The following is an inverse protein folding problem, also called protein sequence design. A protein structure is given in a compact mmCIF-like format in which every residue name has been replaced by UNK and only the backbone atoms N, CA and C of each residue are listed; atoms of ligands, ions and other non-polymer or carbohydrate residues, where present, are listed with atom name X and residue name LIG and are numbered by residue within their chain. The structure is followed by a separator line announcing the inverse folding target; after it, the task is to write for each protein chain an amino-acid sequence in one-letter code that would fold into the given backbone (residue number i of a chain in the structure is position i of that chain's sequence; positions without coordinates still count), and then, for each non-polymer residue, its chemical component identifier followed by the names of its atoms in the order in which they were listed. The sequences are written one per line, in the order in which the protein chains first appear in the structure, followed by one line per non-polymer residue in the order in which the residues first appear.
data_IF_171388426843
#
_entry.id   IF_171388426843
#
_cell.length_a   1.000
_cell.length_b   1.000
_cell.length_c   1.000
_cell.angle_alpha   90.00
_cell.angle_beta   90.00
_cell.angle_gamma   90.00
#
_symmetry.space_group_name_H-M   'P 1'
#
loop_
_entity.id
_entity.type
_entity.pdbx_description
1 polymer ?
#
# COMPACT_ATOMS: atom_id res chain seq x y z
N UNK A 1 -16.88 -2.02 40.18
CA UNK A 1 -17.53 -1.49 38.54
C UNK A 1 -16.78 -1.79 37.46
N UNK A 2 -16.52 -3.05 36.71
CA UNK A 2 -15.68 -3.23 35.43
C UNK A 2 -15.78 -2.25 34.60
N UNK A 3 -15.20 -1.26 34.48
CA UNK A 3 -15.45 -0.48 33.27
C UNK A 3 -14.95 -1.25 31.56
N UNK A 4 -16.19 -2.37 31.53
CA UNK A 4 -16.31 -2.72 29.95
C UNK A 4 -16.31 -1.76 28.80
N UNK A 5 -15.20 -0.91 28.93
CA UNK A 5 -15.39 -0.16 27.18
C UNK A 5 -15.38 -1.26 25.97
N UNK A 6 -16.50 -1.52 25.60
CA UNK A 6 -17.25 -2.19 24.51
C UNK A 6 -16.18 -1.33 23.86
N UNK A 7 -15.25 -2.15 22.84
CA UNK A 7 -14.05 -1.71 21.89
C UNK A 7 -15.47 -1.90 20.98
N UNK A 8 -16.23 -0.82 20.03
CA UNK A 8 -16.75 -0.96 19.23
C UNK A 8 -15.59 -1.34 18.05
N UNK A 9 -15.81 -2.36 17.34
CA UNK A 9 -15.14 -3.26 16.52
C UNK A 9 -14.94 -2.30 14.86
N UNK A 10 -14.44 -1.49 14.99
CA UNK A 10 -13.95 -0.77 13.59
C UNK A 10 -14.53 -2.03 12.30
N UNK A 11 -15.22 -2.18 11.02
CA UNK A 11 -15.59 -3.24 10.17
C UNK A 11 -14.46 -2.90 9.46
N UNK A 12 -13.25 -2.09 9.47
CA UNK A 12 -12.59 -1.98 8.63
C UNK A 12 -11.46 -2.65 9.04
N UNK A 13 -10.89 -3.44 10.24
CA UNK A 13 -10.10 -3.42 10.83
C UNK A 13 -9.53 -4.92 10.53
N UNK A 14 -8.32 -5.36 10.19
CA UNK A 14 -7.95 -6.14 9.37
C UNK A 14 -7.56 -7.36 10.49
N UNK A 15 -6.51 -6.62 10.87
CA UNK A 15 -5.12 -7.15 12.33
C UNK A 15 -5.14 -5.97 13.28
N UNK A 16 -4.57 -6.29 14.62
CA UNK A 16 -4.96 -5.48 15.60
C UNK A 16 -3.67 -6.00 16.87
N UNK A 17 -2.93 -5.28 17.28
CA UNK A 17 -2.24 -5.89 18.43
C UNK A 17 -2.49 -4.56 19.45
N UNK A 18 -3.11 -5.01 20.42
CA UNK A 18 -2.85 -4.20 21.90
C UNK A 18 -2.71 -4.25 22.94
N UNK A 19 -1.63 -3.74 23.18
CA UNK A 19 -1.77 -3.19 25.11
C UNK A 19 -2.41 -2.45 25.65
N UNK A 20 -2.49 -2.09 27.38
CA UNK A 20 -2.50 -1.00 27.82
C UNK A 20 -1.59 0.68 27.43
N UNK A 21 -0.51 0.46 26.71
CA UNK A 21 0.25 1.36 26.21
C UNK A 21 -0.08 1.66 25.18
N UNK A 22 0.24 0.79 24.13
CA UNK A 22 0.27 0.76 22.74
C UNK A 22 -0.95 0.08 21.39
N UNK A 23 -0.86 0.64 20.93
CA UNK A 23 -2.02 0.02 19.70
C UNK A 23 -1.42 -0.39 18.77
N UNK A 24 -1.29 -1.07 17.40
CA UNK A 24 -1.14 -1.52 16.03
C UNK A 24 -2.25 -2.09 15.65
N UNK A 25 -3.25 -1.68 14.38
CA UNK A 25 -3.96 -1.95 13.78
C UNK A 25 -3.86 -1.41 12.20
N UNK A 26 -4.45 -2.69 11.13
CA UNK A 26 -3.86 -2.25 10.13
C UNK A 26 -5.79 -2.42 9.28
N UNK A 27 -6.09 -1.27 9.04
CA UNK A 27 -7.30 -1.47 8.38
C UNK A 27 -7.94 -1.04 6.63
N UNK A 28 -8.74 -2.08 6.41
CA UNK A 28 -9.00 -1.82 4.70
C UNK A 28 -9.37 -0.68 4.29
N UNK A 29 -8.38 -0.87 3.23
CA UNK A 29 -8.83 0.57 2.49
C UNK A 29 -8.69 0.48 1.22
N UNK A 30 -8.38 -0.86 0.07
CA UNK A 30 -8.60 -1.17 -0.41
C UNK A 30 -9.96 -1.11 -1.43
N UNK A 31 -9.56 -0.33 -2.57
CA UNK A 31 -10.86 -0.16 -3.61
C UNK A 31 -10.84 -0.87 -4.44
N UNK A 32 -12.21 -1.60 -4.56
CA UNK A 32 -12.27 -2.10 -5.96
C UNK A 32 -11.99 -1.31 -7.34
N UNK A 33 -11.28 -2.04 -8.67
CA UNK A 33 -10.62 -1.27 -9.98
C UNK A 33 -12.23 -0.88 -10.05
N UNK A 34 -11.98 0.46 -10.61
CA UNK A 34 -13.60 0.71 -11.34
C UNK A 34 -13.81 -0.18 -12.72
N UNK A 35 -15.05 -0.54 -12.49
CA UNK A 35 -15.32 -1.30 -13.47
C UNK A 35 -15.94 -0.52 -14.29
N UNK A 36 -16.90 0.73 -14.47
CA UNK A 36 -17.04 1.32 -15.93
C UNK A 36 -16.05 2.11 -16.18
N UNK A 37 -14.92 2.76 -15.45
CA UNK A 37 -13.81 3.60 -16.02
C UNK A 37 -13.48 2.71 -17.60
N UNK A 38 -12.98 3.48 -18.26
CA UNK A 38 -11.70 3.37 -19.45
C UNK A 38 -10.66 3.00 -18.55
N UNK A 39 -10.13 1.23 -18.90
CA UNK A 39 -8.99 1.07 -18.85
C UNK A 39 -7.67 1.59 -19.56
N UNK A 40 -7.83 2.34 -20.36
CA UNK A 40 -6.75 3.14 -20.79
C UNK A 40 -6.52 4.48 -20.19
N UNK A 41 -7.37 4.86 -19.38
CA UNK A 41 -7.59 6.19 -18.44
C UNK A 41 -7.44 5.90 -17.04
N UNK A 42 -7.37 4.81 -16.84
CA UNK A 42 -7.28 4.07 -15.16
C UNK A 42 -5.95 4.71 -14.81
N UNK A 43 -5.82 5.68 -14.39
CA UNK A 43 -4.26 6.54 -14.00
C UNK A 43 -3.79 5.43 -12.75
N UNK A 44 -3.19 5.13 -12.87
CA UNK A 44 -2.47 3.96 -12.57
C UNK A 44 -1.90 4.89 -11.07
N UNK A 45 -1.69 6.64 -11.16
CA UNK A 45 -1.91 6.95 -9.97
C UNK A 45 -2.87 7.10 -9.18
N UNK A 46 -4.24 6.99 -9.41
CA UNK A 46 -5.78 6.70 -9.11
C UNK A 46 -5.93 5.82 -7.94
N UNK A 47 -6.15 4.76 -8.09
CA UNK A 47 -5.64 3.48 -7.44
C UNK A 47 -4.63 3.36 -6.66
N UNK A 48 -3.24 4.05 -6.87
CA UNK A 48 -2.03 4.02 -6.31
C UNK A 48 -2.31 5.47 -5.55
N UNK A 49 -3.30 5.81 -5.16
CA UNK A 49 -3.94 7.72 -4.35
C UNK A 49 -4.78 6.82 -3.26
N UNK A 50 -5.64 5.98 -3.73
CA UNK A 50 -6.63 5.76 -2.58
C UNK A 50 -6.77 4.33 -2.21
N UNK A 51 -5.88 3.61 -2.83
CA UNK A 51 -6.40 1.99 -2.22
C UNK A 51 -5.60 1.22 -1.60
N UNK A 52 -5.17 1.43 -0.28
CA UNK A 52 -3.81 0.72 0.26
C UNK A 52 -4.55 0.34 1.56
N UNK A 53 -3.58 -0.41 2.67
CA UNK A 53 -3.81 -0.61 3.68
C UNK A 53 -3.38 0.30 4.65
N UNK A 54 -4.30 0.60 5.31
CA UNK A 54 -4.13 1.63 6.48
C UNK A 54 -3.68 0.63 7.48
N UNK A 55 -2.11 1.69 8.00
CA UNK A 55 -1.66 0.99 9.42
C UNK A 55 -1.64 2.65 10.32
N UNK A 56 -2.25 2.15 11.18
CA UNK A 56 -2.54 2.84 12.36
C UNK A 56 -1.85 2.55 13.91
N UNK A 57 -0.90 3.74 14.52
CA UNK A 57 -0.25 3.69 15.16
C UNK A 57 -0.31 3.97 16.60
N UNK A 58 -1.00 3.99 17.68
CA UNK A 58 -1.46 4.64 18.71
C UNK A 58 -0.59 4.56 20.13
N UNK A 59 -0.06 6.18 20.50
CA UNK A 59 0.65 5.36 21.74
C UNK A 59 -0.55 6.57 23.19
N UNK A 60 -1.32 5.30 24.38
CA UNK A 60 -1.69 5.94 24.77
C UNK A 60 -0.90 6.41 26.21
N UNK A 61 0.18 6.07 26.13
CA UNK A 61 1.24 7.08 27.10
C UNK A 61 1.10 8.28 26.99
N UNK A 62 1.70 8.96 25.96
CA UNK A 62 1.38 10.46 25.87
C UNK A 62 -0.61 11.06 25.70
N UNK A 63 0.12 12.02 26.78
CA UNK A 63 -1.40 13.21 27.36
C UNK A 63 -1.39 14.62 26.09
N UNK A 64 -2.25 14.69 25.18
CA UNK A 64 -3.41 13.83 24.61
C UNK A 64 -2.43 12.53 24.23
N UNK A 65 -2.93 11.69 23.81
CA UNK A 65 -2.49 10.25 23.59
C UNK A 65 -2.45 10.79 21.76
N UNK A 66 -1.80 10.17 21.16
CA UNK A 66 -1.08 10.00 20.00
C UNK A 66 -1.59 9.11 19.18
N UNK A 67 -2.18 9.49 17.70
CA UNK A 67 -2.80 8.97 16.98
C UNK A 67 -2.14 9.07 15.44
N UNK A 68 -1.35 8.25 14.99
CA UNK A 68 -0.95 7.91 13.67
C UNK A 68 -1.29 7.12 13.01
N UNK A 69 -1.60 7.51 11.72
CA UNK A 69 -2.26 6.57 10.49
C UNK A 69 -0.94 6.67 9.09
N UNK A 70 -0.77 5.83 8.49
CA UNK A 70 0.22 5.63 7.47
C UNK A 70 -0.57 4.51 6.66
N UNK A 71 -0.54 4.85 5.23
CA UNK A 71 -1.20 3.82 4.02
C UNK A 71 -0.03 3.74 3.22
N UNK A 72 -0.14 1.96 3.67
CA UNK A 72 1.09 1.05 2.39
C UNK A 72 0.42 0.46 1.61
N UNK A 73 1.04 0.07 0.58
CA UNK A 73 0.82 -0.23 -0.61
C UNK A 73 0.66 -1.72 -0.53
N UNK A 74 -0.12 -2.94 -0.85
CA UNK A 74 -0.27 -3.97 -0.63
C UNK A 74 1.23 -4.78 -1.26
N UNK A 75 2.04 -4.14 -2.05
CA UNK A 75 3.26 -4.63 -2.82
C UNK A 75 4.29 -4.56 -1.37
N UNK A 76 4.29 -3.30 -1.06
CA UNK A 76 5.08 -3.09 0.45
C UNK A 76 4.74 -4.19 1.25
N UNK A 77 3.95 -4.42 1.77
CA UNK A 77 3.30 -5.26 2.20
C UNK A 77 4.07 -6.90 2.18
N UNK A 78 3.55 -7.33 1.26
CA UNK A 78 4.18 -8.84 1.10
C UNK A 78 5.93 -8.53 1.23
N UNK A 79 6.61 -7.45 0.69
CA UNK A 79 7.52 -7.57 0.50
C UNK A 79 8.02 -7.42 1.80
N UNK A 80 7.65 -6.70 2.74
CA UNK A 80 8.06 -6.35 4.45
C UNK A 80 7.84 -8.10 4.99
N UNK A 81 6.18 -8.39 4.86
CA UNK A 81 6.30 -10.05 5.22
C UNK A 81 7.00 -10.69 5.08
N UNK A 82 7.63 -11.36 3.70
CA UNK A 82 8.36 -11.99 2.97
C UNK A 82 10.16 -11.50 3.96
N UNK A 83 10.53 -10.35 4.32
CA UNK A 83 11.20 -10.11 4.80
C UNK A 83 11.50 -10.40 6.54
N UNK A 84 10.43 -10.42 6.96
CA UNK A 84 10.03 -10.73 8.47
C UNK A 84 10.30 -11.74 8.45
N UNK A 85 9.77 -13.06 7.74
CA UNK A 85 9.65 -14.37 8.08
C UNK A 85 11.16 -15.26 7.55
N UNK A 86 12.23 -14.43 7.07
CA UNK A 86 13.30 -14.67 6.90
C UNK A 86 14.35 -14.30 8.18
N UNK A 87 13.70 -12.89 8.71
CA UNK A 87 14.75 -12.53 9.65
C UNK A 87 14.38 -12.97 11.14
N UNK A 88 12.72 -13.60 11.27
CA UNK A 88 12.81 -13.79 12.72
C UNK A 88 13.55 -14.92 13.36
N UNK A 89 14.08 -16.09 12.44
CA UNK A 89 14.86 -16.74 12.85
C UNK A 89 16.48 -16.51 12.48
N UNK A 90 17.14 -15.13 12.73
CA UNK A 90 18.10 -14.77 12.48
C UNK A 90 18.48 -14.03 13.88
N UNK A 91 19.37 -13.76 14.36
CA UNK A 91 20.12 -12.53 14.89
C UNK A 91 20.47 -11.31 14.40
N UNK A 92 20.02 -11.13 12.93
CA UNK A 92 20.32 -9.91 12.03
C UNK A 92 19.33 -8.77 12.59
N UNK A 93 19.97 -7.44 12.49
CA UNK A 93 19.33 -6.33 12.93
C UNK A 93 19.10 -6.04 10.88
N UNK A 94 17.75 -4.86 11.65
CA UNK A 94 17.01 -5.11 10.12
C UNK A 94 16.83 -3.14 10.60
N UNK A 95 16.36 -2.82 9.08
CA UNK A 95 15.81 -1.05 9.08
C UNK A 95 15.60 -0.81 7.59
N UNK A 96 14.00 -0.98 7.62
CA UNK A 96 13.33 0.06 6.50
C UNK A 96 12.37 0.88 7.04
N UNK A 97 12.45 1.70 6.23
CA UNK A 97 11.36 2.77 6.41
C UNK A 97 10.72 3.56 4.76
N UNK A 98 9.74 4.08 4.87
CA UNK A 98 9.37 5.00 3.44
C UNK A 98 8.38 5.90 4.50
N UNK A 99 8.62 7.16 3.19
CA UNK A 99 8.60 8.26 3.46
C UNK A 99 7.74 8.67 2.53
N UNK A 100 6.43 9.80 2.99
CA UNK A 100 5.62 10.56 2.11
C UNK A 100 5.72 11.51 2.34
N UNK A 101 6.37 12.78 1.33
CA UNK A 101 6.35 14.49 1.03
C UNK A 101 5.36 14.91 -0.16
N UNK A 102 4.42 15.62 1.16
CA UNK A 102 3.30 16.39 0.19
C UNK A 102 3.91 18.12 -0.33
N UNK A 103 5.40 18.01 -0.28
CA UNK A 103 5.72 18.93 -1.25
C UNK A 103 5.08 19.55 -2.94
N UNK A 104 5.12 18.94 -3.55
CA UNK A 104 3.97 18.42 -4.74
C UNK A 104 3.11 19.32 -4.89
N UNK A 105 1.80 18.84 -3.77
CA UNK A 105 0.80 19.44 -3.13
C UNK A 105 0.77 20.68 -2.43
N UNK A 106 1.96 21.66 -2.54
CA UNK A 106 1.83 22.57 -1.59
C UNK A 106 2.07 22.94 0.01
N UNK A 107 2.16 21.45 0.76
CA UNK A 107 2.25 21.37 1.76
C UNK A 107 3.60 20.46 2.46
N UNK A 108 4.04 21.49 3.37
CA UNK A 108 5.83 21.12 3.96
C UNK A 108 5.20 19.74 5.12
N UNK A 109 4.33 18.73 4.94
CA UNK A 109 4.00 18.03 5.86
C UNK A 109 5.00 17.19 5.29
N UNK A 110 5.60 15.84 6.13
CA UNK A 110 6.46 14.69 5.74
C UNK A 110 5.80 13.48 6.89
N UNK A 111 5.45 12.32 6.46
CA UNK A 111 5.09 10.90 6.89
C UNK A 111 5.80 10.11 7.11
N UNK A 112 6.47 9.10 7.74
CA UNK A 112 7.41 8.71 7.88
C UNK A 112 6.61 7.46 8.39
N UNK A 113 6.87 5.91 7.96
CA UNK A 113 6.45 4.66 8.50
C UNK A 113 7.86 3.89 8.38
N UNK A 114 8.12 3.34 9.71
CA UNK A 114 9.32 2.34 9.70
C UNK A 114 9.36 1.49 10.48
N UNK A 115 9.83 0.62 10.19
CA UNK A 115 10.27 -0.41 11.23
C UNK A 115 11.82 -1.01 11.36
N UNK A 116 11.72 -1.08 12.51
CA UNK A 116 13.55 -1.63 12.63
C UNK A 116 13.27 -3.37 13.24
N UNK A 117 14.65 -3.72 13.70
CA UNK A 117 14.79 -5.29 14.32
C UNK A 117 15.81 -4.69 14.93
N UNK A 118 16.21 -5.43 16.21
CA UNK A 118 17.06 -4.94 17.18
C UNK A 118 17.09 -6.44 18.10
N UNK A 119 17.33 -7.55 17.59
CA UNK A 119 17.24 -8.65 17.93
C UNK A 119 18.22 -8.91 19.91
N UNK A 120 19.35 -8.20 19.79
CA UNK A 120 20.30 -8.48 20.89
C UNK A 120 20.11 -7.05 21.43
N UNK A 121 19.83 -7.10 23.07
CA UNK A 121 20.00 -5.77 23.34
C UNK A 121 20.97 -6.02 24.84
N UNK A 122 21.89 -5.64 24.92
CA UNK A 122 23.06 -5.36 25.53
C UNK A 122 23.91 -7.03 25.62
N UNK A 123 23.68 -7.34 24.42
CA UNK A 123 24.00 -9.19 24.34
C UNK A 123 23.18 -9.97 24.88
N UNK A 124 21.75 -9.75 24.97
CA UNK A 124 21.30 -10.66 24.88
C UNK A 124 19.86 -10.69 24.00
N UNK A 125 19.19 -12.51 23.90
CA UNK A 125 18.05 -11.88 22.70
C UNK A 125 17.15 -10.85 23.64
N UNK A 126 16.49 -9.91 22.68
CA UNK A 126 15.62 -9.33 23.13
C UNK A 126 14.45 -9.59 23.10
N UNK A 127 13.32 -9.39 24.39
CA UNK A 127 12.18 -10.16 24.27
C UNK A 127 11.48 -9.46 23.25
N UNK A 128 11.36 -8.35 22.83
CA UNK A 128 10.62 -7.35 21.37
C UNK A 128 11.70 -6.60 20.81
N UNK A 129 12.23 -7.48 19.56
CA UNK A 129 13.16 -7.03 18.59
C UNK A 129 12.52 -6.19 18.10
N UNK A 130 11.25 -6.03 17.13
CA UNK A 130 10.57 -5.47 16.17
C UNK A 130 9.78 -4.14 16.76
N UNK A 131 9.99 -2.72 15.93
CA UNK A 131 9.61 -1.77 16.67
C UNK A 131 8.90 -1.40 15.41
N UNK A 132 7.48 -1.11 15.54
CA UNK A 132 6.73 -0.26 14.45
C UNK A 132 6.64 0.98 14.58
N UNK A 133 6.98 2.07 13.66
CA UNK A 133 6.95 3.75 14.35
C UNK A 133 6.20 4.39 12.78
N UNK A 134 5.23 5.22 13.21
CA UNK A 134 4.78 6.59 12.41
C UNK A 134 5.57 7.40 13.26
N UNK A 135 6.04 8.50 12.43
CA UNK A 135 6.70 9.68 12.68
C UNK A 135 6.02 11.25 11.78
N UNK A 136 5.28 12.01 11.88
CA UNK A 136 4.97 12.85 11.47
C UNK A 136 5.41 14.35 11.60
N UNK A 137 5.62 15.12 10.78
CA UNK A 137 6.34 16.35 11.14
C UNK A 137 6.51 17.04 9.93
N UNK A 138 7.50 17.80 9.28
CA UNK A 138 7.71 19.22 8.21
C UNK A 138 9.03 19.11 7.69
N UNK A 139 9.02 19.07 6.34
CA UNK A 139 10.55 19.55 6.03
C UNK A 139 11.11 20.97 6.51
N UNK A 140 12.17 20.55 6.37
CA UNK A 140 13.14 21.73 7.51
C UNK A 140 13.41 22.92 6.26
N UNK A 141 12.95 23.77 6.00
CA UNK A 141 12.82 24.86 5.37
C UNK A 141 14.24 25.41 4.55
N UNK A 142 15.62 25.13 5.15
CA UNK A 142 16.56 25.23 5.03
C UNK A 142 18.02 24.17 4.31
N UNK A 143 17.18 23.09 4.86
CA UNK A 143 17.93 21.97 4.46
C UNK A 143 17.65 20.24 4.09
N UNK A 144 16.07 20.51 3.72
CA UNK A 144 15.20 19.48 3.37
C UNK A 144 15.17 18.27 4.28
N UNK A 145 15.72 18.42 5.57
CA UNK A 145 15.54 17.56 6.25
C UNK A 145 14.45 17.34 7.08
N UNK A 146 13.74 16.28 7.43
CA UNK A 146 13.00 15.90 8.48
C UNK A 146 12.93 16.53 9.61
N UNK A 147 12.04 17.39 10.30
CA UNK A 147 12.02 17.81 11.68
C UNK A 147 10.63 16.65 12.17
N UNK A 148 10.25 15.92 13.15
CA UNK A 148 9.30 15.44 13.56
C UNK A 148 9.09 16.22 14.70
N UNK A 149 7.66 16.16 14.09
CA UNK A 149 6.75 17.01 15.16
C UNK A 149 6.31 15.99 15.96
N UNK A 150 5.48 14.73 15.53
CA UNK A 150 4.32 13.62 16.47
C UNK A 150 5.15 12.29 15.84
N UNK A 151 5.05 11.49 16.74
CA UNK A 151 5.74 9.88 16.63
C UNK A 151 4.86 9.35 17.62
N UNK A 152 4.32 8.08 16.96
CA UNK A 152 4.19 6.47 18.65
C UNK A 152 4.73 5.71 17.33
N UNK A 153 5.01 4.41 18.74
CA UNK A 153 5.87 3.47 18.52
C UNK A 153 4.62 2.41 19.25
N UNK A 154 5.10 1.17 18.52
CA UNK A 154 4.97 -0.31 19.08
C UNK A 154 6.20 -1.07 19.38
N UNK A 155 6.66 -1.93 20.23
CA UNK A 155 7.30 -2.90 20.52
C UNK A 155 6.46 -4.24 20.35
N UNK A 156 7.56 -4.88 19.68
CA UNK A 156 6.51 -6.35 18.72
C UNK A 156 7.74 -7.83 19.11
N UNK A 157 7.24 -8.91 19.78
CA UNK A 157 7.53 -10.16 19.56
C UNK A 157 7.73 -10.59 18.32
N UNK A 158 8.65 -11.69 17.64
CA UNK A 158 8.85 -12.14 16.62
C UNK A 158 7.59 -12.78 15.98
N UNK A 159 6.65 -13.29 16.92
CA UNK A 159 5.55 -14.19 16.72
C UNK A 159 4.23 -13.24 16.45
N UNK A 160 4.66 -11.58 17.41
CA UNK A 160 3.01 -10.78 17.02
C UNK A 160 3.45 -10.19 15.68
N UNK A 161 4.98 -9.79 15.14
CA UNK A 161 4.94 -9.39 14.31
C UNK A 161 5.00 -10.05 12.89
N UNK A 162 4.96 -11.18 13.23
CA UNK A 162 4.71 -12.83 12.28
C UNK A 162 3.61 -12.41 11.69
N UNK A 163 2.98 -12.93 12.79
CA UNK A 163 1.33 -12.75 13.10
C UNK A 163 0.52 -11.39 12.05
N UNK A 164 1.03 -10.26 12.81
CA UNK A 164 0.71 -9.22 12.50
C UNK A 164 0.67 -8.97 10.68
N UNK A 165 1.86 -9.33 10.35
CA UNK A 165 1.85 -8.91 8.78
C UNK A 165 1.30 -10.06 8.51
N UNK A 166 1.44 -11.09 8.59
CA UNK A 166 0.21 -12.34 7.90
C UNK A 166 -0.80 -12.31 7.78
N UNK A 167 -1.65 -12.07 8.94
CA UNK A 167 -3.56 -12.04 9.25
C UNK A 167 -3.32 -10.68 7.58
N UNK A 168 -2.27 -9.84 7.32
CA UNK A 168 -2.51 -8.53 6.31
C UNK A 168 -2.35 -9.23 4.57
N UNK A 169 -1.37 -10.10 4.61
CA UNK A 169 -0.97 -10.58 3.37
C UNK A 169 -2.26 -11.84 3.28
N UNK A 170 -2.45 -12.27 3.78
CA UNK A 170 -4.09 -13.28 4.07
C UNK A 170 -5.42 -12.86 3.62
N UNK A 171 -5.66 -11.53 4.43
CA UNK A 171 -6.50 -10.64 3.64
C UNK A 171 -6.41 -9.99 2.20
N UNK A 172 -5.15 -9.55 2.02
CA UNK A 172 -5.03 -8.86 0.79
C UNK A 172 -5.28 -9.87 0.02
N UNK A 173 -5.04 -10.68 -0.23
CA UNK A 173 -5.17 -12.57 -0.95
C UNK A 173 -6.38 -12.74 -1.32
N UNK A 174 -7.04 -12.91 -0.37
CA UNK A 174 -9.06 -12.89 -0.07
C UNK A 174 -9.20 -11.72 -0.70
N UNK A 175 -8.94 -11.08 -0.58
CA UNK A 175 -9.72 -9.15 -1.44
C UNK A 175 -9.13 -9.69 -2.91
N UNK A 176 -7.70 -9.71 -3.43
CA UNK A 176 -7.36 -9.77 -4.61
C UNK A 176 -8.22 -11.28 -5.30
N UNK A 177 -8.33 -12.26 -4.52
CA UNK A 177 -9.45 -13.54 -5.34
C UNK A 177 -11.21 -13.13 -5.25
N UNK A 178 -11.15 -11.88 -4.90
CA UNK A 178 -12.87 -12.11 -4.60
C UNK A 178 -12.90 -11.02 -5.73
N UNK A 179 -12.07 -9.88 -6.08
CA UNK A 179 -12.20 -8.36 -6.54
C UNK A 179 -11.52 -8.82 -7.86
N UNK A 180 -9.94 -8.83 -7.26
CA UNK A 180 -8.98 -8.55 -8.90
C UNK A 180 -9.79 -10.05 -10.28
N UNK A 181 -9.34 -10.92 -9.26
CA UNK A 181 -10.39 -11.77 -10.77
C UNK A 181 -11.32 -11.95 -11.36
N UNK A 182 -12.40 -11.21 -10.91
CA UNK A 182 -13.62 -10.96 -11.52
C UNK A 182 -13.51 -10.10 -12.29
N UNK A 183 -12.75 -9.21 -11.76
CA UNK A 183 -12.35 -7.71 -12.65
C UNK A 183 -11.56 -7.73 -14.09
N UNK A 184 -10.52 -8.49 -13.90
CA UNK A 184 -9.81 -9.50 -15.00
C UNK A 184 -10.41 -9.80 -16.13
N UNK A 185 -11.38 -10.93 -15.66
CA UNK A 185 -12.24 -11.59 -16.61
C UNK A 185 -13.37 -11.01 -17.01
N UNK A 186 -14.03 -10.14 -16.25
CA UNK A 186 -14.78 -9.60 -16.62
C UNK A 186 -14.96 -8.38 -17.08
N UNK A 187 -14.18 -7.29 -17.11
CA UNK A 187 -13.69 -5.73 -17.55
C UNK A 187 -12.43 -5.79 -18.23
N UNK A 188 -11.51 -6.58 -18.43
CA UNK A 188 -10.03 -6.37 -18.43
C UNK A 188 -10.25 -7.27 -20.01
N UNK A 189 -10.24 -8.43 -19.95
CA UNK A 189 -10.35 -9.47 -21.28
C UNK A 189 -11.29 -9.00 -22.45
N UNK A 190 -12.68 -9.04 -22.33
CA UNK A 190 -13.12 -8.04 -23.18
C UNK A 190 -12.89 -6.76 -23.61
N UNK A 191 -12.23 -5.41 -22.93
CA UNK A 191 -11.84 -4.53 -23.27
C UNK A 191 -10.96 -4.76 -24.65
N UNK A 192 -9.28 -5.89 -23.88
CA UNK A 192 -8.46 -6.08 -24.58
C UNK A 192 -8.94 -6.84 -25.74
N UNK A 193 -10.22 -7.61 -25.72
CA UNK A 193 -10.66 -8.43 -27.64
C UNK A 193 -11.15 -7.34 -28.29
N UNK A 194 -11.87 -6.38 -27.41
CA UNK A 194 -12.86 -4.89 -28.39
C UNK A 194 -11.70 -3.88 -29.14
N UNK A 195 -10.56 -3.30 -28.46
CA UNK A 195 -9.14 -3.02 -28.65
C UNK A 195 -8.60 -3.51 -30.08
N UNK A 196 -8.29 -4.92 -29.82
CA UNK A 196 -7.53 -5.89 -30.81
C UNK A 196 -8.68 -5.80 -32.00
N UNK A 197 -9.87 -5.71 -32.07
CA UNK A 197 -10.83 -5.84 -33.18
C UNK A 197 -10.78 -4.52 -33.92
N UNK A 198 -10.78 -3.25 -32.86
CA UNK A 198 -10.80 -1.78 -33.30
C UNK A 198 -9.57 -1.71 -34.00
N UNK A 199 -8.22 -1.96 -33.94
CA UNK A 199 -7.18 -1.90 -34.46
C UNK A 199 -6.88 -2.64 -35.43
N UNK A 200 -7.69 -4.07 -35.89
CA UNK A 200 -7.78 -5.17 -36.81
C UNK A 200 -8.12 -4.12 -37.99
N UNK A 201 -9.60 -3.75 -37.99
CA UNK A 201 -10.33 -2.94 -38.79
C UNK A 201 -9.76 -1.70 -39.25
N UNK A 202 -9.34 -0.87 -38.61
CA UNK A 202 -8.58 0.12 -38.15
C UNK A 202 -7.24 0.03 -39.82
N UNK A 203 -6.87 -1.11 -39.30
CA UNK A 203 -5.39 -1.19 -40.35
C UNK A 203 -5.96 -2.12 -41.53
N UNK A 204 -6.87 -2.82 -41.73
CA UNK A 204 -7.80 -3.31 -42.76
C UNK A 204 -8.51 -2.00 -43.86
N UNK A 205 -9.34 -1.05 -43.21
CA UNK A 205 -9.60 0.00 -43.42
C UNK A 205 -8.67 1.06 -44.46
N UNK A 206 -7.32 1.11 -43.74
CA UNK A 206 -6.10 1.42 -44.50
C UNK A 206 -5.58 1.11 -45.39
N UNK A 207 -5.54 -0.37 -45.31
CA UNK A 207 -5.17 -0.71 -46.81
C UNK A 207 -6.31 -1.14 -48.07
N UNK A 208 -7.41 -0.87 -47.60
CA UNK A 208 -7.96 -0.74 -48.82
C UNK A 208 -8.63 0.62 -49.14
N UNK A 209 -7.76 1.69 -48.89
CA UNK A 209 -7.46 2.91 -49.80
C UNK A 209 -8.42 4.04 -48.55
N UNK A 210 -9.29 3.59 -48.47
CA UNK A 210 -10.76 3.93 -47.54
C UNK A 210 -9.85 5.33 -46.92
N UNK A 211 -9.84 6.52 -47.36
CA UNK A 211 -9.75 7.58 -46.80
C UNK A 211 -11.21 8.07 -46.30
N UNK A 212 -11.28 7.54 -45.24
CA UNK A 212 -12.61 8.15 -44.22
C UNK A 212 -11.59 9.49 -44.00
N UNK A 213 -12.04 10.62 -44.41
CA UNK A 213 -11.88 12.28 -44.31
C UNK A 213 -12.82 12.51 -42.19
N UNK A 214 -12.03 13.20 -41.50
CA UNK A 214 -12.77 13.55 -40.66
C UNK A 214 -12.79 12.44 -39.69
N UNK A 215 -11.71 11.81 -39.01
CA UNK A 215 -11.59 12.16 -36.95
C UNK A 215 -10.72 12.81 -36.75
N UNK A 216 -11.80 13.96 -36.07
CA UNK A 216 -11.25 15.07 -35.42
C UNK A 216 -10.86 14.32 -34.10
N UNK A 217 -10.07 15.30 -33.68
CA UNK A 217 -9.02 15.13 -32.28
C UNK A 217 -9.22 13.76 -31.49
N UNK A 218 -8.82 12.82 -31.43
CA UNK A 218 -8.65 12.39 -30.07
C UNK A 218 -7.14 10.86 -30.28
N UNK A 219 -6.83 11.67 -29.66
CA UNK A 219 -5.98 10.30 -28.49
C UNK A 219 -4.20 10.13 -29.75
N UNK A 220 -3.26 11.08 -29.67
CA UNK A 220 -2.49 9.96 -30.12
C UNK A 220 -1.88 9.14 -29.22
N UNK A 221 -1.78 7.79 -29.83
CA UNK A 221 -1.81 6.61 -29.10
C UNK A 221 -0.30 6.51 -28.91
N UNK A 222 0.40 6.81 -27.74
CA UNK A 222 1.90 6.09 -26.97
C UNK A 222 2.39 5.15 -28.00
N UNK A 223 3.07 4.98 -28.88
CA UNK A 223 3.51 4.22 -29.91
C UNK A 223 4.49 3.24 -28.63
N UNK A 224 3.99 2.00 -27.85
CA UNK A 224 4.62 1.30 -27.12
C UNK A 224 4.81 0.45 -28.21
N UNK A 225 6.26 0.23 -28.26
CA UNK A 225 6.79 -0.94 -29.66
C UNK A 225 6.87 -1.86 -29.12
N UNK A 226 6.43 -2.93 -30.28
CA UNK A 226 5.78 -4.55 -29.91
C UNK A 226 7.05 -5.27 -28.32
N UNK A 227 5.97 -5.47 -27.28
CA UNK A 227 6.48 -6.49 -26.18
C UNK A 227 6.29 -7.61 -26.93
N UNK A 228 7.13 -7.50 -27.92
CA UNK A 228 7.12 -9.61 -28.45
C UNK A 228 7.13 -10.76 -26.92
N UNK A 229 6.19 -11.22 -26.60
CA UNK A 229 5.42 -12.27 -25.39
C UNK A 229 6.47 -13.19 -26.60
N UNK A 230 7.76 -13.48 -26.83
CA UNK A 230 8.28 -14.97 -27.25
C UNK A 230 8.37 -15.57 -26.18
N UNK A 231 7.84 -16.66 -26.44
CA UNK A 231 7.87 -18.02 -25.15
C UNK A 231 9.38 -18.23 -25.90
N UNK A 232 10.42 -18.64 -24.88
CA UNK A 232 11.66 -19.39 -24.66
C UNK A 232 11.69 -18.80 -23.64
#
# INVERSE_FOLDING_TARGET
MANNKQYQTDPTQIAFLSNKKTLVAACDYLQPPDLNGDPDKCPASLHARYSRIKINVTDFEKNPSVFLSFNLDPSEIRLLHQKISMLTMTEREFSWAVTKNYSAFGSDRMEIFNITRVPLRNGEKAKYPWTISISTGTSAKNSGKFQSEKSARKLLSDDEMQRFFGDIVAYISVWEMTFGAPFIRNVIEPYKKERKEMQKKARQDARKGKSTGQYDEAQQVPSYGDFDDEIL
#
